data_IF_500233474891
#
_entry.id   IF_500233474891
#
_cell.length_a   1.000
_cell.length_b   1.000
_cell.length_c   1.000
_cell.angle_alpha   90.00
_cell.angle_beta   90.00
_cell.angle_gamma   90.00
#
_symmetry.space_group_name_H-M   'P 1'
#
loop_
_entity.id
_entity.type
_entity.pdbx_description
1 polymer ?
#
# COMPACT_ATOMS: atom_id res chain seq x y z
N UNK A 1 -20.13 -0.81 -12.31
CA UNK A 1 -19.32 -2.41 -11.52
C UNK A 1 -17.90 -2.78 -12.13
N UNK A 2 -16.95 -2.82 -11.26
CA UNK A 2 -15.92 -3.20 -11.79
C UNK A 2 -15.60 -4.30 -12.36
N UNK A 3 -14.73 -4.31 -13.36
CA UNK A 3 -14.94 -5.63 -14.37
C UNK A 3 -13.62 -6.26 -13.96
N UNK A 4 -12.80 -5.58 -13.49
CA UNK A 4 -11.34 -6.20 -12.84
C UNK A 4 -10.84 -5.69 -11.38
N UNK A 5 -10.30 -6.40 -10.81
CA UNK A 5 -9.82 -6.34 -9.48
C UNK A 5 -8.87 -5.05 -9.13
N UNK A 6 -9.04 -4.76 -8.32
CA UNK A 6 -8.45 -3.37 -8.16
C UNK A 6 -6.68 -4.26 -7.44
N UNK A 7 -5.22 -3.95 -8.32
CA UNK A 7 -4.51 -4.31 -7.60
C UNK A 7 -3.49 -3.34 -6.96
N UNK A 8 -3.03 -4.73 -5.88
CA UNK A 8 -2.10 -3.80 -5.05
C UNK A 8 -0.60 -4.09 -4.54
N UNK A 9 0.18 -3.55 -5.14
CA UNK A 9 1.82 -4.06 -4.71
C UNK A 9 2.26 -3.50 -3.09
N UNK A 10 2.26 -4.72 -2.44
CA UNK A 10 2.66 -4.96 -1.07
C UNK A 10 4.06 -4.30 -0.77
N UNK A 11 4.82 -3.58 -0.32
CA UNK A 11 5.96 -3.76 -0.12
C UNK A 11 6.48 -4.10 1.46
N UNK A 12 7.17 -5.33 1.78
CA UNK A 12 6.98 -5.65 3.31
C UNK A 12 8.06 -6.30 3.58
N UNK A 13 9.01 -6.34 4.77
CA UNK A 13 9.91 -7.02 4.40
C UNK A 13 10.32 -8.21 5.58
N UNK A 14 9.33 -8.01 6.13
CA UNK A 14 8.83 -9.22 7.44
C UNK A 14 7.99 -10.16 7.00
N UNK A 15 8.34 -11.56 6.40
CA UNK A 15 7.62 -11.81 5.48
C UNK A 15 6.31 -12.54 6.44
N UNK A 16 6.32 -12.89 7.93
CA UNK A 16 4.87 -13.15 8.27
C UNK A 16 3.79 -11.96 8.10
N UNK A 17 4.20 -10.69 8.30
CA UNK A 17 3.37 -9.62 8.03
C UNK A 17 3.10 -9.53 7.15
N UNK A 18 4.23 -9.46 5.81
CA UNK A 18 3.67 -9.59 4.24
C UNK A 18 2.84 -10.45 3.84
N UNK A 19 2.65 -11.85 4.71
CA UNK A 19 1.66 -12.62 4.21
C UNK A 19 0.43 -12.48 5.22
N UNK A 20 0.35 -11.82 5.93
CA UNK A 20 -0.71 -12.01 7.00
C UNK A 20 -1.56 -10.80 6.16
N UNK A 21 -0.83 -9.65 5.89
CA UNK A 21 -1.63 -8.76 4.62
C UNK A 21 -2.15 -8.93 3.71
N UNK A 22 -1.37 -10.26 2.92
CA UNK A 22 -1.91 -10.46 1.74
C UNK A 22 -2.62 -11.21 1.62
N UNK A 23 -2.88 -11.85 2.74
CA UNK A 23 -4.33 -12.82 2.73
C UNK A 23 -5.31 -11.69 3.34
N UNK A 24 -5.53 -10.99 4.13
CA UNK A 24 -6.48 -10.25 4.76
C UNK A 24 -6.93 -9.33 3.00
N UNK A 25 -5.86 -8.83 2.33
CA UNK A 25 -6.37 -8.19 1.46
C UNK A 25 -6.66 -8.75 0.03
N UNK A 26 -6.14 -9.82 -0.11
CA UNK A 26 -7.13 -10.86 -1.08
C UNK A 26 -8.71 -11.30 -0.39
N UNK A 27 -8.94 -11.53 0.68
CA UNK A 27 -10.69 -11.94 0.93
C UNK A 27 -11.52 -11.04 1.40
N UNK A 28 -10.72 -9.60 1.14
CA UNK A 28 -11.68 -8.55 0.27
C UNK A 28 -11.47 -8.01 -1.08
N UNK A 29 -10.67 -8.89 -1.52
CA UNK A 29 -11.06 -8.83 -2.95
C UNK A 29 -10.39 -8.05 -3.70
N UNK A 30 -9.20 -7.98 -3.15
CA UNK A 30 -7.99 -7.23 -3.51
C UNK A 30 -7.09 -8.41 -4.43
N UNK A 31 -6.40 -8.08 -5.74
CA UNK A 31 -5.23 -9.04 -6.23
C UNK A 31 -4.00 -8.17 -5.65
N UNK A 32 -3.28 -8.62 -5.09
CA UNK A 32 -1.80 -8.58 -4.01
C UNK A 32 -0.33 -9.54 -4.91
N UNK A 33 0.25 -8.33 -4.89
CA UNK A 33 1.83 -8.61 -4.95
C UNK A 33 2.59 -8.55 -4.07
N UNK A 34 2.96 -9.55 -3.64
CA UNK A 34 3.83 -8.79 -2.50
C UNK A 34 5.26 -9.21 -2.81
N UNK A 35 6.19 -8.44 -1.77
CA UNK A 35 7.52 -7.86 -2.19
C UNK A 35 8.34 -7.63 -1.22
N UNK A 36 9.35 -8.02 -0.82
CA UNK A 36 10.32 -7.92 0.27
C UNK A 36 11.29 -6.89 0.70
N UNK A 37 11.18 -5.93 -0.73
CA UNK A 37 11.88 -4.85 -0.33
C UNK A 37 11.45 -4.39 -1.75
N UNK A 38 12.05 -2.61 -1.54
CA UNK A 38 11.86 -1.49 -2.52
C UNK A 38 12.11 -1.80 -3.93
N UNK A 39 13.68 -2.38 -4.03
CA UNK A 39 13.88 -2.54 -5.18
C UNK A 39 13.84 -3.69 -6.10
N UNK A 40 12.56 -4.75 -5.20
CA UNK A 40 11.86 -5.45 -6.32
C UNK A 40 10.64 -4.90 -6.44
N UNK A 41 10.05 -3.87 -5.88
CA UNK A 41 8.73 -3.18 -6.46
C UNK A 41 9.34 -2.54 -7.21
N UNK A 42 10.21 -2.45 -7.76
CA UNK A 42 10.52 -1.10 -8.89
C UNK A 42 10.41 -1.66 -10.40
N UNK A 43 10.87 -2.66 -10.23
CA UNK A 43 10.62 -3.34 -11.94
C UNK A 43 9.39 -3.86 -12.20
N UNK A 44 8.74 -3.96 -11.01
CA UNK A 44 7.52 -4.42 -11.45
C UNK A 44 6.65 -3.51 -11.87
N UNK A 45 6.58 -2.56 -11.30
CA UNK A 45 6.24 -1.35 -11.60
C UNK A 45 6.11 -0.52 -12.87
N UNK A 46 7.14 -0.61 -13.97
CA UNK A 46 7.79 -0.85 -15.07
C UNK A 46 6.97 -1.51 -15.83
N UNK A 47 6.87 -3.15 -15.56
CA UNK A 47 5.94 -3.74 -16.47
C UNK A 47 4.33 -4.38 -16.18
N UNK A 48 4.43 -3.65 -14.97
CA UNK A 48 2.86 -4.40 -14.74
C UNK A 48 1.96 -2.74 -14.46
N UNK A 49 0.78 -2.53 -14.08
CA UNK A 49 -0.13 -2.16 -13.73
C UNK A 49 -0.75 -2.55 -12.46
N UNK A 50 -0.39 -1.10 -11.38
CA UNK A 50 -0.77 -1.94 -10.28
C UNK A 50 -2.09 0.24 -9.87
N UNK A 51 -2.43 -0.35 -8.88
CA UNK A 51 -3.52 0.83 -8.21
C UNK A 51 -3.61 1.49 -7.04
N UNK A 52 -2.58 0.72 -6.41
CA UNK A 52 -2.14 1.36 -4.91
C UNK A 52 -0.71 0.44 -4.76
N UNK A 53 -0.18 1.08 -3.72
CA UNK A 53 1.19 0.69 -3.40
C UNK A 53 0.83 0.83 -2.10
N UNK A 54 1.07 -0.11 -1.44
CA UNK A 54 1.11 -0.31 -0.40
C UNK A 54 2.68 -0.32 0.65
N UNK A 55 2.93 -0.06 0.99
CA UNK A 55 4.41 -0.31 1.55
C UNK A 55 4.65 0.01 3.43
N UNK A 56 5.47 -0.63 4.07
CA UNK A 56 6.18 -0.20 5.04
C UNK A 56 7.21 0.87 4.98
N UNK A 57 7.70 1.45 6.14
CA UNK A 57 8.61 2.67 5.37
C UNK A 57 10.07 2.24 5.64
N UNK A 58 9.68 1.61 7.21
CA UNK A 58 11.31 1.14 7.28
C UNK A 58 11.46 0.09 7.49
N UNK A 59 12.23 0.08 6.22
CA UNK A 59 13.36 -1.28 5.29
C UNK A 59 14.40 -1.16 4.83
N UNK A 60 15.41 -2.37 4.76
CA UNK A 60 16.27 -2.22 4.62
C UNK A 60 16.52 -1.75 2.88
N UNK A 61 17.76 -1.38 2.68
CA UNK A 61 18.19 -0.48 1.06
C UNK A 61 17.51 0.82 1.00
N UNK A 62 16.46 0.39 0.53
CA UNK A 62 15.43 1.39 0.47
C UNK A 62 14.46 1.54 0.74
N UNK A 63 13.93 2.74 2.04
CA UNK A 63 12.83 3.04 2.39
C UNK A 63 11.05 3.27 2.07
N UNK A 64 10.27 3.25 2.71
CA UNK A 64 8.67 3.23 1.66
C UNK A 64 8.92 4.67 0.61
N UNK A 65 9.28 5.83 1.85
CA UNK A 65 9.18 7.19 1.42
C UNK A 65 9.83 7.28 0.03
N UNK A 66 10.96 6.77 -0.03
CA UNK A 66 11.77 6.88 -1.24
C UNK A 66 11.08 5.91 -2.53
N UNK A 67 10.95 4.66 -1.39
CA UNK A 67 10.05 3.81 -2.79
C UNK A 67 8.95 4.49 -3.56
N UNK A 68 8.20 5.21 -2.52
CA UNK A 68 7.11 5.65 -3.01
C UNK A 68 7.64 6.97 -4.00
N UNK A 69 8.07 7.83 -4.02
CA UNK A 69 8.98 8.50 -4.31
C UNK A 69 9.16 8.29 -5.97
N UNK A 70 10.20 7.21 -5.93
CA UNK A 70 10.17 6.40 -7.81
C UNK A 70 9.28 5.81 -8.26
N UNK A 71 8.37 5.31 -7.26
CA UNK A 71 7.21 4.85 -8.06
C UNK A 71 6.38 5.82 -8.73
N UNK A 72 6.24 6.90 -8.34
CA UNK A 72 5.03 8.24 -8.47
C UNK A 72 5.53 8.52 -10.06
N UNK A 73 7.30 8.28 -9.81
CA UNK A 73 7.24 9.42 -11.40
C UNK A 73 7.42 8.22 -12.65
N UNK A 74 7.55 6.77 -11.68
CA UNK A 74 6.64 5.58 -12.91
C UNK A 74 5.42 5.57 -12.94
N UNK A 75 4.57 5.34 -12.20
CA UNK A 75 2.79 5.64 -11.85
C UNK A 75 2.40 6.53 -11.13
N UNK A 76 2.38 8.08 -12.02
CA UNK A 76 2.03 8.90 -11.01
C UNK A 76 0.84 9.04 -11.45
N UNK A 77 -0.45 8.21 -11.36
CA UNK A 77 -2.34 7.86 -11.14
C UNK A 77 -2.19 6.87 -9.65
N UNK A 78 -0.62 6.11 -9.70
CA UNK A 78 -1.48 5.33 -8.73
C UNK A 78 -1.24 5.87 -7.29
N UNK A 79 -2.12 5.28 -6.28
CA UNK A 79 -2.33 5.56 -5.31
C UNK A 79 -1.26 5.10 -3.88
N UNK A 80 -0.94 5.57 -2.79
CA UNK A 80 0.26 5.04 -2.05
C UNK A 80 -0.79 5.13 -0.84
N UNK A 81 -0.01 4.32 0.31
CA UNK A 81 -0.47 4.24 1.79
C UNK A 81 1.08 3.58 2.07
N UNK A 82 1.07 4.37 3.77
CA UNK A 82 2.37 3.84 4.23
C UNK A 82 1.70 3.43 5.49
N UNK A 83 2.83 2.16 5.57
CA UNK A 83 2.12 1.58 6.62
C UNK A 83 3.76 1.80 7.79
N UNK A 84 3.53 1.88 9.01
CA UNK A 84 4.45 2.45 10.25
C UNK A 84 4.55 2.33 11.83
N UNK A 85 5.72 1.56 12.30
CA UNK A 85 5.10 1.29 14.04
C UNK A 85 6.30 2.91 14.33
N UNK A 86 6.08 3.83 13.74
CA UNK A 86 7.70 4.71 14.15
C UNK A 86 6.75 6.29 14.00
N UNK A 87 6.38 6.96 14.94
CA UNK A 87 5.75 8.31 15.22
C UNK A 87 6.78 9.37 13.89
N UNK A 88 8.06 9.18 14.58
CA UNK A 88 8.41 9.64 14.27
C UNK A 88 8.73 10.55 12.54
N UNK A 89 8.69 8.97 11.66
CA UNK A 89 9.20 8.65 10.42
C UNK A 89 7.53 8.96 9.70
N UNK A 90 6.29 9.39 10.48
CA UNK A 90 4.48 9.51 10.09
C UNK A 90 5.05 11.19 9.59
N UNK A 91 5.81 12.01 10.31
CA UNK A 91 5.67 13.13 9.66
C UNK A 91 6.21 13.34 8.54
N UNK A 92 7.99 12.75 8.87
CA UNK A 92 8.61 12.24 7.60
C UNK A 92 7.71 12.57 6.19
N UNK A 93 7.04 11.24 6.39
CA UNK A 93 6.01 10.42 5.28
C UNK A 93 5.35 11.54 4.53
N UNK A 94 4.66 12.10 5.51
CA UNK A 94 3.34 13.28 4.86
C UNK A 94 3.75 14.83 4.19
N UNK A 95 5.24 14.94 4.65
CA UNK A 95 5.57 16.14 4.02
C UNK A 95 6.44 15.53 2.81
N UNK A 96 6.80 14.37 2.38
CA UNK A 96 7.39 13.58 1.27
C UNK A 96 6.77 13.36 0.61
N UNK A 97 5.10 12.36 0.98
CA UNK A 97 4.42 12.42 -0.03
C UNK A 97 3.13 12.45 0.05
N UNK A 98 2.28 14.21 -0.09
CA UNK A 98 1.53 14.79 0.89
C UNK A 98 0.16 13.85 0.68
N UNK A 99 -0.21 12.86 -0.73
CA UNK A 99 -1.57 13.06 -0.71
C UNK A 99 -1.54 11.05 -0.60
N UNK A 100 -0.43 10.56 0.19
CA UNK A 100 -0.32 9.13 1.04
C UNK A 100 -1.38 9.57 2.02
N UNK A 101 -1.64 8.23 2.25
CA UNK A 101 -2.36 7.90 3.73
C UNK A 101 -1.10 7.12 4.54
N UNK A 102 -1.57 7.45 5.58
CA UNK A 102 -0.32 6.46 6.41
C UNK A 102 -1.44 6.02 7.83
N UNK A 103 -1.34 4.54 7.97
CA UNK A 103 -1.57 4.09 8.58
C UNK A 103 -0.34 3.47 9.83
N UNK A 104 -0.95 4.01 10.83
CA UNK A 104 0.07 3.45 12.14
C UNK A 104 -0.01 1.90 12.84
N UNK A 105 0.80 1.19 12.91
CA UNK A 105 0.95 0.04 13.61
C UNK A 105 1.10 0.56 15.15
N UNK A 106 -0.28 -0.14 16.26
CA UNK A 106 -0.78 -1.32 15.93
C UNK A 106 -2.29 -0.98 15.32
N UNK A 107 -2.49 -1.64 14.33
CA UNK A 107 -4.10 -1.50 13.08
C UNK A 107 -4.47 -2.88 13.48
N UNK A 108 -6.12 -3.18 13.81
CA UNK A 108 -6.37 -4.06 13.13
C UNK A 108 -6.93 -4.52 11.70
N UNK A 109 -6.54 -5.66 11.37
CA UNK A 109 -6.61 -6.23 9.58
C UNK A 109 -7.88 -5.34 9.03
N UNK A 110 -8.97 -5.31 9.70
CA UNK A 110 -10.80 -4.67 9.04
C UNK A 110 -10.00 -3.15 9.22
N UNK A 111 -9.54 -2.53 9.96
CA UNK A 111 -8.91 -0.94 9.79
C UNK A 111 -8.10 -0.65 8.50
N UNK A 112 -7.15 -1.82 8.15
CA UNK A 112 -6.20 -1.43 7.02
C UNK A 112 -7.39 -1.28 5.89
N UNK A 113 -8.52 -2.86 5.69
CA UNK A 113 -9.39 -3.06 4.49
C UNK A 113 -10.08 -2.09 4.55
N UNK A 114 -10.49 -1.70 5.22
CA UNK A 114 -11.47 -0.22 5.56
C UNK A 114 -11.35 1.04 4.71
N UNK A 115 -9.45 1.62 4.90
CA UNK A 115 -8.84 2.50 4.66
C UNK A 115 -8.74 2.31 2.64
N UNK A 116 -8.17 0.88 2.51
CA UNK A 116 -7.96 0.73 1.32
C UNK A 116 -9.05 1.07 0.82
N UNK A 117 -10.64 0.52 0.89
CA UNK A 117 -12.03 0.66 0.34
C UNK A 117 -12.34 2.16 0.39
N UNK A 118 -11.97 2.97 1.03
CA UNK A 118 -12.21 4.49 1.16
C UNK A 118 -11.12 5.04 -0.39
N UNK A 119 -9.86 4.55 -0.07
CA UNK A 119 -9.17 5.27 -0.94
C UNK A 119 -9.97 4.98 -2.61
N UNK A 120 -10.65 3.93 -2.55
CA UNK A 120 -11.17 3.39 -3.81
C UNK A 120 -12.82 3.66 -3.89
N UNK A 121 -13.02 4.22 -2.63
CA UNK A 121 -14.65 4.55 -3.10
C UNK A 121 -15.25 2.91 -2.75
N UNK A 122 -14.76 2.25 -2.31
CA UNK A 122 -15.96 0.83 -2.38
C UNK A 122 -16.49 0.46 -0.93
N UNK A 123 -16.83 -0.80 -0.95
CA UNK A 123 -17.43 -1.55 0.70
C UNK A 123 -18.39 -0.45 0.89
N UNK A 124 -18.34 -0.16 2.04
CA UNK A 124 -19.93 -0.02 3.01
C UNK A 124 -20.60 1.13 2.60
N UNK A 125 -19.73 2.15 2.23
CA UNK A 125 -20.15 3.88 1.62
C UNK A 125 -20.72 3.33 0.72
N UNK A 126 -20.37 2.22 -0.74
CA UNK A 126 -21.46 1.91 -1.51
C UNK A 126 -22.47 1.37 -1.65
N UNK A 127 -22.46 0.28 -0.14
CA UNK A 127 -23.51 -0.45 0.16
C UNK A 127 -24.49 0.10 0.56
N UNK A 128 -24.17 1.14 0.99
CA UNK A 128 -25.52 1.88 1.92
C UNK A 128 -26.10 2.57 0.78
N UNK A 129 -26.43 2.87 0.58
CA UNK A 129 -26.89 3.67 0.21
C UNK A 129 -27.59 3.04 0.20
#
# INVERSE_FOLDING_TARGET
MRLSMIRILLAEDDAAMRQYLERALERAGYAVTGVDRGTAALPLLETERFDLLLTDIVMPEMDGIELAQRAGAIAPDMRVMFITGFAAVTLKAGKAVPQAKVLSKPFHLRDLVLEVDRLFDIGSASGLN
#
